data_IF_264834167735
#
_entry.id   IF_264834167735
#
_cell.length_a   1.000
_cell.length_b   1.000
_cell.length_c   1.000
_cell.angle_alpha   90.00
_cell.angle_beta   90.00
_cell.angle_gamma   90.00
#
_symmetry.space_group_name_H-M   'P 1'
#
loop_
_entity.id
_entity.type
_entity.pdbx_description
1 polymer ?
#
# COMPACT_ATOMS: atom_id res chain seq x y z
N UNK A 1 39.66 46.13 22.85
CA UNK A 1 39.56 46.27 21.59
C UNK A 1 38.63 45.14 21.01
N UNK A 2 37.71 44.91 20.59
CA UNK A 2 36.69 44.29 19.83
C UNK A 2 36.79 44.61 18.60
N UNK A 3 37.21 43.12 18.11
CA UNK A 3 37.38 43.52 16.42
C UNK A 3 36.14 43.24 15.81
N UNK A 4 36.05 44.47 14.77
CA UNK A 4 34.60 44.68 14.52
C UNK A 4 35.35 44.05 12.78
N UNK A 5 35.45 42.82 13.16
CA UNK A 5 35.93 41.79 11.88
C UNK A 5 34.51 40.68 11.45
N UNK A 6 33.86 40.96 11.39
CA UNK A 6 33.17 39.84 10.82
C UNK A 6 31.16 40.45 10.58
N UNK A 7 30.93 41.27 10.29
CA UNK A 7 29.66 42.11 9.58
C UNK A 7 29.09 41.75 8.57
N UNK A 8 30.67 41.02 7.50
CA UNK A 8 30.47 40.97 6.26
C UNK A 8 30.54 39.39 5.73
N UNK A 9 30.65 38.42 6.38
CA UNK A 9 30.53 36.89 5.49
C UNK A 9 29.02 37.27 4.94
N UNK A 10 28.90 36.65 2.95
CA UNK A 10 28.04 36.70 2.93
C UNK A 10 27.06 35.42 3.38
N UNK A 11 25.68 36.09 4.04
CA UNK A 11 24.51 35.10 4.32
C UNK A 11 25.03 33.87 3.36
N UNK A 12 25.31 32.85 3.70
CA UNK A 12 25.14 31.10 2.67
C UNK A 12 23.64 31.37 2.54
N UNK A 13 22.98 31.67 1.45
CA UNK A 13 22.27 31.70 1.14
C UNK A 13 21.51 30.19 0.60
N UNK A 14 20.12 29.63 1.62
CA UNK A 14 19.60 28.15 1.78
C UNK A 14 19.51 27.70 0.56
N UNK A 15 20.82 26.87 -0.18
CA UNK A 15 21.01 25.91 -0.67
C UNK A 15 19.38 24.98 -1.12
N UNK A 16 18.27 25.37 -1.80
CA UNK A 16 17.22 24.53 -2.10
C UNK A 16 17.89 23.54 -2.34
N UNK A 17 17.79 22.69 -1.23
CA UNK A 17 17.67 20.74 -1.43
C UNK A 17 16.75 20.00 -1.72
N UNK A 18 16.54 19.97 -2.91
CA UNK A 18 15.07 19.11 -3.41
C UNK A 18 15.06 18.15 -2.36
N UNK A 19 14.32 18.45 -1.48
CA UNK A 19 13.44 17.09 -0.53
C UNK A 19 13.11 16.46 -0.90
N UNK A 20 14.49 15.13 -1.40
CA UNK A 20 14.11 13.45 -1.62
C UNK A 20 13.43 12.98 -0.29
N UNK A 21 12.21 13.28 -0.12
CA UNK A 21 11.86 12.60 0.77
C UNK A 21 12.21 11.31 1.30
N UNK A 22 11.95 10.86 2.96
CA UNK A 22 12.44 10.10 3.42
C UNK A 22 11.56 8.62 3.25
N UNK A 23 12.03 7.67 3.58
CA UNK A 23 11.57 5.98 3.04
C UNK A 23 10.23 6.16 4.22
N UNK A 24 10.07 6.88 5.39
CA UNK A 24 9.05 7.07 5.62
C UNK A 24 7.68 7.98 5.29
N UNK A 25 8.39 8.92 4.68
CA UNK A 25 7.22 10.14 4.01
C UNK A 25 6.55 8.80 2.33
N UNK A 26 7.47 8.42 1.66
CA UNK A 26 6.71 7.51 0.84
C UNK A 26 5.81 6.40 1.36
N UNK A 27 5.98 5.72 2.33
CA UNK A 27 5.50 4.26 3.09
C UNK A 27 3.79 5.49 3.77
N UNK A 28 4.43 6.36 3.80
CA UNK A 28 2.57 7.30 4.80
C UNK A 28 2.10 7.71 3.37
N UNK A 29 2.29 8.34 2.41
CA UNK A 29 1.86 8.23 0.99
C UNK A 29 1.12 7.04 0.47
N UNK A 30 1.96 6.16 0.36
CA UNK A 30 1.63 5.22 -0.05
C UNK A 30 0.45 4.14 0.60
N UNK A 31 0.28 4.19 2.22
CA UNK A 31 -1.02 4.04 2.80
C UNK A 31 -1.84 4.43 2.69
N UNK A 32 -2.01 6.12 2.60
CA UNK A 32 -3.12 6.63 1.83
C UNK A 32 -3.83 6.04 0.74
N UNK A 33 -2.97 6.41 -0.24
CA UNK A 33 -3.33 5.53 -1.14
C UNK A 33 -3.88 4.71 -1.45
N UNK A 34 -3.05 3.68 -1.19
CA UNK A 34 -4.02 2.08 -0.85
C UNK A 34 -5.30 2.32 0.65
N UNK A 35 -5.05 2.71 1.04
CA UNK A 35 -6.63 3.01 2.12
C UNK A 35 -7.46 4.03 0.56
N UNK A 36 -7.58 4.66 0.57
CA UNK A 36 -8.33 5.25 -0.53
C UNK A 36 -9.44 4.22 -1.53
N UNK A 37 -8.00 3.57 -2.25
CA UNK A 37 -8.42 2.37 -3.10
C UNK A 37 -9.40 1.48 -2.46
N UNK A 38 -9.34 0.91 -1.30
CA UNK A 38 -9.73 -0.15 -0.62
C UNK A 38 -10.88 0.55 0.22
N UNK A 39 -10.89 1.45 0.35
CA UNK A 39 -12.73 2.16 0.34
C UNK A 39 -13.34 2.10 -0.61
N UNK A 40 -12.45 2.24 -2.10
CA UNK A 40 -13.67 2.25 -3.17
C UNK A 40 -14.11 0.78 -3.53
N UNK A 41 -13.44 -0.31 -3.27
CA UNK A 41 -13.24 -1.43 -3.96
C UNK A 41 -13.91 -2.11 -2.88
N UNK A 42 -14.15 -1.90 -1.41
CA UNK A 42 -15.23 -2.24 -0.82
C UNK A 42 -16.42 -1.66 -0.41
N UNK A 43 -16.35 -0.54 -1.29
CA UNK A 43 -17.87 0.04 -1.24
C UNK A 43 -18.70 -0.92 -2.77
N UNK A 44 -17.95 -1.05 -3.50
CA UNK A 44 -17.97 -1.76 -4.81
C UNK A 44 -18.29 -3.45 -4.39
N UNK A 45 -17.59 -4.06 -3.73
CA UNK A 45 -17.85 -5.15 -3.44
C UNK A 45 -18.34 -5.79 -2.40
N UNK A 46 -19.43 -4.67 -1.57
CA UNK A 46 -20.16 -4.29 -0.93
C UNK A 46 -21.70 -4.63 -1.63
N UNK A 47 -21.57 -3.60 -2.54
CA UNK A 47 -23.00 -3.70 -3.67
C UNK A 47 -22.86 -4.99 -4.73
N UNK A 48 -21.85 -5.36 -5.03
CA UNK A 48 -22.39 -6.73 -5.67
C UNK A 48 -22.13 -7.74 -5.35
N UNK A 49 -21.65 -7.87 -4.00
CA UNK A 49 -22.39 -9.16 -2.98
C UNK A 49 -23.90 -9.15 -2.44
N UNK A 50 -24.31 -7.47 -2.85
CA UNK A 50 -25.56 -7.46 -2.35
C UNK A 50 -26.66 -7.98 -3.43
N UNK A 51 -25.79 -7.99 -4.19
CA UNK A 51 -26.58 -8.50 -5.37
C UNK A 51 -27.01 -9.91 -5.29
N UNK A 52 -26.64 -10.82 -4.51
CA UNK A 52 -27.10 -12.25 -4.27
C UNK A 52 -28.36 -12.48 -3.54
N UNK A 53 -29.12 -11.49 -2.32
CA UNK A 53 -30.26 -11.32 -1.95
C UNK A 53 -31.07 -10.75 -2.91
N UNK A 54 -30.82 -9.51 -4.30
CA UNK A 54 -31.57 -9.27 -5.07
C UNK A 54 -32.60 -10.34 -5.85
N UNK A 55 -31.27 -11.18 -6.50
CA UNK A 55 -31.49 -12.30 -7.92
C UNK A 55 -30.06 -12.88 -7.52
N UNK A 56 -30.11 -14.14 -7.00
CA UNK A 56 -28.92 -15.23 -7.48
C UNK A 56 -28.45 -15.15 -8.87
N UNK A 57 -29.19 -15.06 -10.04
CA UNK A 57 -28.76 -15.18 -11.62
C UNK A 57 -27.90 -13.34 -11.90
N UNK A 58 -28.58 -12.45 -11.49
CA UNK A 58 -27.94 -11.45 -11.66
C UNK A 58 -26.03 -11.63 -11.18
N UNK A 59 -26.31 -11.88 -9.81
CA UNK A 59 -25.54 -12.09 -9.01
C UNK A 59 -24.41 -12.67 -9.72
N UNK A 60 -24.69 -14.02 -10.48
CA UNK A 60 -23.87 -15.17 -11.06
C UNK A 60 -23.49 -14.73 -12.82
N UNK A 61 -24.01 -13.54 -13.48
CA UNK A 61 -23.67 -12.89 -14.27
C UNK A 61 -22.64 -11.67 -14.15
N UNK A 62 -23.07 -11.26 -12.85
CA UNK A 62 -21.15 -10.30 -12.52
C UNK A 62 -20.42 -10.80 -12.36
N UNK A 63 -20.54 -12.07 -11.52
CA UNK A 63 -19.30 -13.26 -11.26
C UNK A 63 -18.60 -13.94 -12.69
N UNK A 64 -19.35 -13.94 -13.44
CA UNK A 64 -18.76 -14.38 -14.72
C UNK A 64 -18.15 -13.42 -15.63
N UNK A 65 -18.54 -12.28 -15.48
CA UNK A 65 -17.78 -11.56 -15.99
C UNK A 65 -16.31 -11.01 -15.71
N UNK A 66 -16.36 -11.06 -14.05
CA UNK A 66 -15.18 -11.75 -13.25
C UNK A 66 -14.17 -12.46 -13.90
N UNK A 67 -14.43 -14.03 -14.67
CA UNK A 67 -13.97 -15.08 -15.03
C UNK A 67 -12.90 -14.04 -16.03
N UNK A 68 -11.92 -13.50 -16.40
CA UNK A 68 -10.78 -13.02 -17.15
C UNK A 68 -9.64 -12.59 -16.56
N UNK A 69 -8.48 -12.91 -17.28
CA UNK A 69 -6.73 -12.67 -16.77
C UNK A 69 -7.05 -11.04 -16.62
N UNK A 70 -7.72 -10.12 -17.01
CA UNK A 70 -7.28 -8.62 -15.87
C UNK A 70 -7.61 -8.48 -14.63
N UNK A 71 -9.30 -9.16 -14.83
CA UNK A 71 -9.77 -9.16 -13.13
C UNK A 71 -8.64 -9.82 -12.31
N UNK A 72 -8.02 -10.85 -12.57
CA UNK A 72 -7.38 -12.02 -11.92
C UNK A 72 -6.15 -10.86 -11.81
N UNK A 73 -5.18 -10.04 -12.68
CA UNK A 73 -4.03 -9.31 -12.28
C UNK A 73 -4.87 -7.87 -11.63
N UNK A 74 -5.58 -7.19 -11.48
CA UNK A 74 -6.65 -6.68 -10.51
C UNK A 74 -6.88 -6.72 -9.13
N UNK A 75 -7.42 -8.77 -8.86
CA UNK A 75 -7.27 -9.31 -7.48
C UNK A 75 -5.52 -9.34 -7.15
N UNK A 76 -4.85 -9.72 -7.66
CA UNK A 76 -3.27 -9.60 -7.08
C UNK A 76 -2.98 -8.12 -6.71
N UNK A 77 -3.28 -6.93 -7.78
CA UNK A 77 -3.10 -5.41 -7.22
C UNK A 77 -3.59 -5.22 -5.66
N UNK A 78 -4.85 -6.13 -5.72
CA UNK A 78 -5.95 -5.77 -4.55
C UNK A 78 -5.31 -6.26 -3.31
N UNK A 79 -4.98 -8.12 -3.49
CA UNK A 79 -4.09 -8.15 -2.55
C UNK A 79 -3.05 -7.68 -2.18
N UNK A 80 -1.99 -7.23 -3.26
CA UNK A 80 -1.40 -6.60 -2.64
C UNK A 80 -1.52 -5.27 -2.06
N UNK A 81 -2.34 -4.21 -1.99
CA UNK A 81 -2.27 -3.30 -1.18
C UNK A 81 -2.98 -3.23 -0.02
N UNK A 82 -4.61 -4.58 0.02
CA UNK A 82 -4.63 -4.57 0.81
C UNK A 82 -3.29 -5.50 2.44
N UNK A 83 -2.60 -5.84 1.79
CA UNK A 83 -1.45 -6.29 2.94
C UNK A 83 -0.82 -5.37 3.36
N UNK A 84 -0.31 -4.86 2.12
CA UNK A 84 0.71 -3.89 2.73
C UNK A 84 0.15 -2.83 3.20
N UNK A 85 -1.37 -2.39 2.61
CA UNK A 85 -2.35 -1.51 4.18
C UNK A 85 -2.57 -1.60 5.38
N UNK A 86 -2.87 -2.96 5.85
CA UNK A 86 -2.57 -3.80 6.72
C UNK A 86 -1.08 -3.87 7.53
N UNK A 87 -0.13 -3.81 7.11
CA UNK A 87 1.20 -4.19 7.85
C UNK A 87 1.73 -3.14 8.21
N UNK A 88 1.45 -2.01 7.05
CA UNK A 88 1.82 -0.76 7.35
C UNK A 88 0.72 0.26 8.31
N UNK A 89 -0.58 -0.59 8.42
CA UNK A 89 -1.25 0.00 9.44
C UNK A 89 -0.47 0.02 10.65
N UNK A 90 -0.38 -1.43 10.92
CA UNK A 90 0.24 -2.12 12.51
C UNK A 90 1.48 -1.45 12.74
N UNK A 91 2.49 -1.07 12.20
CA UNK A 91 3.72 -0.40 11.98
C UNK A 91 3.65 1.52 12.75
N UNK A 92 2.53 1.51 11.86
CA UNK A 92 1.95 3.29 12.32
C UNK A 92 1.60 2.88 13.60
N UNK A 93 0.91 2.60 14.26
CA UNK A 93 0.20 2.21 15.25
C UNK A 93 1.25 1.63 16.16
N UNK A 94 2.38 0.90 15.83
CA UNK A 94 3.35 0.93 16.77
C UNK A 94 4.30 1.68 17.00
N UNK A 95 4.40 2.91 16.26
CA UNK A 95 5.51 3.81 16.12
C UNK A 95 4.19 5.04 16.95
N UNK A 96 3.45 4.71 16.97
CA UNK A 96 2.00 5.84 17.88
C UNK A 96 2.43 5.46 19.36
N UNK A 97 2.40 4.45 19.58
CA UNK A 97 1.67 3.62 20.78
C UNK A 97 3.52 3.69 21.50
N UNK A 98 3.92 3.15 20.99
CA UNK A 98 5.27 2.80 21.87
C UNK A 98 6.57 4.07 21.92
N UNK A 99 7.26 4.02 22.81
CA UNK A 99 8.15 5.49 23.41
C UNK A 99 9.36 4.86 22.18
N UNK A 100 9.64 3.92 22.12
CA UNK A 100 10.84 3.76 21.25
C UNK A 100 10.55 3.60 20.02
N UNK A 101 9.29 3.59 19.41
CA UNK A 101 8.86 3.56 18.11
C UNK A 101 9.48 4.69 16.92
N UNK A 102 9.76 5.80 17.46
CA UNK A 102 10.21 6.43 16.06
C UNK A 102 11.52 6.27 15.51
N UNK A 103 12.47 6.14 17.11
CA UNK A 103 13.68 5.11 16.69
C UNK A 103 13.73 3.84 16.19
N UNK A 104 13.18 3.26 15.68
CA UNK A 104 13.06 1.58 15.19
C UNK A 104 12.42 2.21 13.83
N UNK A 105 11.62 2.85 13.71
CA UNK A 105 10.80 3.44 12.10
C UNK A 105 11.04 2.48 11.04
N UNK A 106 12.52 2.61 10.75
CA UNK A 106 12.93 2.40 9.37
C UNK A 106 13.35 0.70 9.75
N UNK A 107 13.66 0.20 10.60
CA UNK A 107 13.61 -0.90 10.64
C UNK A 107 12.39 -1.74 10.66
N UNK A 108 11.36 -1.46 11.24
CA UNK A 108 10.19 -1.94 11.09
C UNK A 108 9.43 -1.72 9.47
N UNK A 109 9.93 -0.79 8.98
CA UNK A 109 9.41 -0.30 7.31
C UNK A 109 9.91 -1.89 6.69
N UNK A 110 11.44 -2.13 6.93
CA UNK A 110 12.37 -3.28 6.25
C UNK A 110 11.38 -4.47 6.45
N UNK A 111 11.32 -4.40 7.40
CA UNK A 111 10.39 -5.68 8.20
C UNK A 111 8.60 -5.98 7.84
N UNK A 112 8.00 -5.06 7.77
CA UNK A 112 6.87 -4.93 6.95
C UNK A 112 7.13 -5.05 5.43
N UNK A 113 7.72 -5.05 4.45
CA UNK A 113 8.31 -5.20 3.21
C UNK A 113 8.93 -6.38 3.07
N UNK A 114 9.78 -6.95 4.02
CA UNK A 114 9.95 -8.38 3.93
C UNK A 114 9.04 -9.18 4.12
N UNK A 115 8.24 -9.18 4.80
CA UNK A 115 6.50 -9.99 5.16
C UNK A 115 6.12 -9.76 3.99
N UNK A 116 5.67 -8.60 3.65
CA UNK A 116 5.00 -8.60 2.43
C UNK A 116 5.73 -9.29 1.03
N UNK A 117 7.49 -9.00 0.73
CA UNK A 117 7.53 -9.93 0.03
C UNK A 117 7.41 -11.27 -0.23
N UNK A 118 7.31 -11.92 1.03
CA UNK A 118 7.12 -13.02 1.59
C UNK A 118 6.19 -14.19 1.39
N UNK A 119 5.05 -13.20 1.59
CA UNK A 119 3.57 -13.57 1.03
C UNK A 119 3.41 -13.37 -0.17
N UNK A 120 3.67 -12.33 -1.11
CA UNK A 120 3.00 -11.86 -2.44
C UNK A 120 4.07 -12.85 -3.09
N UNK A 121 5.53 -13.21 -3.15
CA UNK A 121 5.55 -14.47 -4.01
C UNK A 121 4.53 -15.55 -3.98
N UNK A 122 4.20 -16.40 -3.41
CA UNK A 122 3.30 -17.31 -3.48
C UNK A 122 2.05 -16.86 -4.05
N UNK A 123 1.84 -16.10 -3.52
CA UNK A 123 -0.03 -15.51 -3.97
C UNK A 123 0.47 -15.03 -5.45
N UNK A 124 1.48 -14.43 -5.94
CA UNK A 124 1.96 -14.06 -7.54
C UNK A 124 1.73 -15.31 -8.40
N UNK A 125 2.56 -16.26 -7.96
CA UNK A 125 3.02 -17.39 -8.63
C UNK A 125 1.22 -18.29 -8.28
N UNK A 126 0.53 -18.48 -7.76
CA UNK A 126 -0.58 -19.04 -7.23
C UNK A 126 -1.30 -18.41 -8.62
N UNK A 127 -1.99 -16.85 -8.66
CA UNK A 127 -2.47 -16.08 -9.71
C UNK A 127 -2.45 -16.35 -11.10
N UNK A 128 -0.51 -16.56 -11.74
CA UNK A 128 -0.08 -16.53 -12.72
C UNK A 128 -0.63 -18.00 -12.71
N UNK A 129 -0.29 -19.08 -12.06
CA UNK A 129 -0.59 -19.92 -12.55
C UNK A 129 -2.11 -19.97 -13.09
N UNK A 130 -2.96 -19.94 -12.00
CA UNK A 130 -4.46 -20.10 -12.43
C UNK A 130 -4.70 -19.52 -13.78
N UNK A 131 -3.98 -18.28 -13.99
CA UNK A 131 -4.41 -17.29 -15.21
C UNK A 131 -3.92 -18.29 -16.48
N UNK A 132 -2.70 -19.01 -16.39
CA UNK A 132 -1.94 -19.76 -17.64
C UNK A 132 -2.54 -21.19 -17.71
N UNK A 133 -2.90 -21.78 -16.72
CA UNK A 133 -4.38 -22.84 -16.60
C UNK A 133 -5.46 -22.54 -17.10
N UNK A 134 -6.01 -21.71 -17.60
CA UNK A 134 -7.17 -21.14 -17.70
C UNK A 134 -8.17 -21.38 -16.68
N UNK A 135 -7.93 -22.20 -15.39
CA UNK A 135 -8.62 -22.32 -14.39
C UNK A 135 -9.50 -21.43 -13.85
N UNK A 136 -9.50 -20.09 -14.06
CA UNK A 136 -9.42 -18.77 -13.14
C UNK A 136 -10.99 -19.07 -13.01
N UNK A 137 -11.49 -19.00 -11.68
CA UNK A 137 -12.69 -18.99 -11.06
C UNK A 137 -13.59 -20.38 -10.89
N UNK A 138 -12.92 -21.48 -11.07
CA UNK A 138 -13.14 -22.76 -10.49
C UNK A 138 -12.99 -23.25 -8.80
#
# INVERSE_FOLDING_TARGET
>A
MASIIDADAPEKEPTRSLYRGDPGMWSWVMHRISGVTLFFFLFVHVLDTALVRVSPEAYNEVVDTYKNPIVGLMELALVALVLYHALNGVRIMLVDFWSEGPRHQRLMLWIILGIWFVVMIPASGRIFYNIYMGTWGH
#
